data_IF_155953137699
#
_entry.id   IF_155953137699
#
_cell.length_a   1.000
_cell.length_b   1.000
_cell.length_c   1.000
_cell.angle_alpha   90.00
_cell.angle_beta   90.00
_cell.angle_gamma   90.00
#
_symmetry.space_group_name_H-M   'P 1'
#
loop_
_entity.id
_entity.type
_entity.pdbx_description
1 polymer ?
#
# COMPACT_ATOMS: atom_id res chain seq x y z
N UNK A 1 41.90 25.72 -41.63
CA UNK A 1 42.26 26.19 -43.26
C UNK A 1 41.08 26.28 -43.45
N UNK A 2 40.49 27.61 -43.81
CA UNK A 2 39.64 28.27 -44.66
C UNK A 2 38.33 27.85 -44.52
N UNK A 3 37.78 28.70 -44.31
CA UNK A 3 36.95 30.19 -44.88
C UNK A 3 35.82 29.95 -45.20
N UNK A 4 34.65 30.34 -44.83
CA UNK A 4 33.92 31.92 -44.75
C UNK A 4 33.43 31.92 -46.56
N UNK A 5 32.06 32.80 -46.31
CA UNK A 5 30.87 33.84 -47.43
C UNK A 5 29.97 34.12 -46.61
N UNK A 6 29.54 34.81 -46.13
CA UNK A 6 28.97 35.78 -46.37
C UNK A 6 28.27 36.38 -47.65
N UNK A 7 27.54 36.50 -47.88
CA UNK A 7 26.84 37.77 -48.80
C UNK A 7 25.41 38.06 -48.24
N UNK A 8 25.25 39.51 -48.31
CA UNK A 8 24.14 40.36 -47.98
C UNK A 8 23.72 40.96 -49.38
N UNK A 9 22.43 41.22 -49.83
CA UNK A 9 21.63 42.22 -50.61
C UNK A 9 20.49 42.72 -50.41
N UNK A 10 20.22 43.65 -49.63
CA UNK A 10 19.50 45.07 -49.76
C UNK A 10 18.59 45.64 -51.12
N UNK A 11 17.39 46.10 -50.70
CA UNK A 11 16.56 47.11 -50.52
C UNK A 11 16.54 47.37 -52.59
N UNK A 12 15.02 47.42 -52.67
CA UNK A 12 15.21 48.97 -53.15
C UNK A 12 13.66 49.11 -52.99
N UNK A 13 13.11 50.35 -52.35
CA UNK A 13 11.72 50.64 -52.33
C UNK A 13 11.36 51.41 -53.77
N UNK A 14 9.79 51.31 -54.29
CA UNK A 14 9.30 52.13 -55.16
C UNK A 14 8.60 53.12 -54.68
N UNK A 15 8.04 54.26 -54.51
CA UNK A 15 6.16 54.97 -54.49
C UNK A 15 6.29 54.60 -55.52
N UNK A 16 4.33 55.05 -55.72
CA UNK A 16 3.50 55.52 -56.18
C UNK A 16 2.01 55.73 -55.25
N UNK A 17 1.24 55.94 -55.46
CA UNK A 17 1.10 57.24 -54.85
C UNK A 17 -1.05 57.85 -55.33
N UNK A 18 -1.80 57.99 -54.98
CA UNK A 18 -2.76 58.96 -54.95
C UNK A 18 -3.83 58.11 -55.16
N UNK A 19 -4.83 57.61 -54.77
CA UNK A 19 -6.70 58.36 -55.00
C UNK A 19 -7.18 58.30 -53.92
N UNK A 20 -8.01 59.24 -52.97
CA UNK A 20 -8.76 59.24 -51.76
C UNK A 20 -10.51 59.16 -52.55
N UNK A 21 -10.77 57.81 -51.86
CA UNK A 21 -12.58 57.72 -52.40
C UNK A 21 -12.69 57.11 -50.20
N UNK A 22 -13.58 58.68 -49.75
CA UNK A 22 -14.13 58.43 -48.67
C UNK A 22 -15.06 57.40 -48.57
N UNK A 23 -15.33 56.12 -47.59
CA UNK A 23 -16.00 55.66 -47.43
C UNK A 23 -16.39 55.24 -46.23
N UNK A 24 -17.56 55.78 -45.07
CA UNK A 24 -18.02 55.36 -44.03
C UNK A 24 -17.58 54.44 -43.13
N UNK A 25 -17.65 55.03 -42.04
CA UNK A 25 -16.90 53.87 -41.04
C UNK A 25 -18.19 53.24 -40.11
N UNK A 26 -18.79 52.17 -40.58
CA UNK A 26 -19.49 51.46 -39.98
C UNK A 26 -18.40 50.52 -38.32
N UNK A 27 -19.27 50.99 -37.41
CA UNK A 27 -18.34 50.65 -36.25
C UNK A 27 -18.37 48.98 -36.01
N UNK A 28 -16.64 48.41 -36.08
CA UNK A 28 -16.12 47.27 -35.22
C UNK A 28 -16.91 46.85 -34.46
N UNK A 29 -18.20 46.05 -33.31
CA UNK A 29 -17.98 45.36 -32.58
C UNK A 29 -16.80 44.63 -32.13
N UNK A 30 -16.06 45.12 -31.66
CA UNK A 30 -14.92 44.18 -30.59
C UNK A 30 -15.91 43.19 -29.83
N UNK A 31 -15.82 41.54 -30.54
CA UNK A 31 -16.19 40.69 -29.98
C UNK A 31 -15.61 40.80 -28.22
N UNK A 32 -15.85 41.18 -27.40
CA UNK A 32 -15.80 41.27 -26.02
C UNK A 32 -15.34 39.16 -25.44
N UNK A 33 -13.78 38.54 -25.82
CA UNK A 33 -14.11 37.55 -25.25
C UNK A 33 -14.74 37.52 -23.70
N UNK A 34 -16.07 36.41 -23.77
CA UNK A 34 -16.84 36.44 -21.95
C UNK A 34 -15.99 35.26 -21.87
N UNK A 35 -14.63 35.52 -21.15
CA UNK A 35 -14.83 34.49 -20.32
C UNK A 35 -16.34 34.53 -19.25
N UNK A 36 -16.53 33.35 -19.68
CA UNK A 36 -17.40 32.90 -18.77
C UNK A 36 -16.60 32.09 -17.35
N UNK A 37 -16.60 32.98 -16.55
CA UNK A 37 -16.97 33.12 -14.81
C UNK A 37 -18.10 31.43 -14.79
N UNK A 38 -17.32 30.88 -14.47
CA UNK A 38 -18.02 29.21 -14.29
C UNK A 38 -18.34 29.25 -12.41
N UNK A 39 -20.10 30.24 -12.47
CA UNK A 39 -20.32 30.40 -11.18
C UNK A 39 -20.34 29.04 -10.67
N UNK A 40 -19.68 29.35 -9.27
CA UNK A 40 -19.42 27.99 -8.48
C UNK A 40 -20.78 27.09 -8.51
N UNK A 41 -21.11 26.05 -8.82
CA UNK A 41 -21.98 25.43 -8.96
C UNK A 41 -22.40 25.01 -7.46
N UNK A 42 -23.95 25.34 -7.20
CA UNK A 42 -24.43 24.98 -5.64
C UNK A 42 -23.78 23.53 -5.18
N UNK A 43 -23.51 23.95 -4.00
CA UNK A 43 -23.47 22.57 -3.72
C UNK A 43 -24.15 21.69 -3.81
N UNK A 44 -24.49 20.18 -4.16
CA UNK A 44 -25.23 19.22 -4.02
C UNK A 44 -26.15 19.02 -2.80
N UNK A 45 -27.31 18.71 -2.34
CA UNK A 45 -27.31 17.60 -1.04
C UNK A 45 -27.22 16.58 -1.29
N UNK A 46 -26.38 15.86 -0.33
CA UNK A 46 -26.00 14.35 0.01
C UNK A 46 -27.11 13.43 -0.35
N UNK A 47 -28.38 13.60 -0.39
CA UNK A 47 -29.44 12.56 -0.22
C UNK A 47 -29.32 12.18 -2.44
N UNK A 48 -28.97 13.56 -2.82
CA UNK A 48 -29.16 14.02 -4.58
C UNK A 48 -27.85 12.98 -5.35
N UNK A 49 -26.90 12.75 -4.62
CA UNK A 49 -25.76 12.04 -4.64
C UNK A 49 -26.46 10.66 -5.28
N UNK A 50 -25.53 9.88 -6.12
CA UNK A 50 -25.83 8.80 -6.82
C UNK A 50 -24.50 8.26 -7.24
N UNK A 51 -24.45 6.92 -5.71
CA UNK A 51 -23.42 6.26 -6.21
C UNK A 51 -23.44 4.81 -7.01
N UNK A 52 -23.78 4.55 -8.16
CA UNK A 52 -23.94 3.97 -9.11
C UNK A 52 -23.16 2.85 -9.88
N UNK A 53 -21.47 3.67 -9.72
CA UNK A 53 -19.99 2.94 -10.28
C UNK A 53 -19.40 2.38 -8.87
N UNK A 54 -19.09 1.62 -9.08
CA UNK A 54 -18.19 1.19 -7.87
C UNK A 54 -16.61 0.53 -8.50
N UNK A 55 -15.96 0.41 -7.98
CA UNK A 55 -14.67 -0.03 -8.11
C UNK A 55 -14.64 -1.53 -8.46
N UNK A 56 -14.03 -2.47 -9.31
CA UNK A 56 -14.65 -3.47 -9.61
C UNK A 56 -13.36 -4.08 -8.32
N UNK A 57 -14.02 -5.03 -7.46
CA UNK A 57 -13.14 -6.05 -6.34
C UNK A 57 -12.41 -7.12 -7.10
N UNK A 58 -11.87 -8.06 -6.97
CA UNK A 58 -11.87 -9.45 -7.05
C UNK A 58 -11.51 -10.26 -6.07
N UNK A 59 -10.97 -9.73 -4.77
CA UNK A 59 -10.51 -10.51 -3.65
C UNK A 59 -10.33 -9.71 -2.53
N UNK A 60 -10.18 -8.16 -2.78
CA UNK A 60 -10.17 -7.40 -1.30
C UNK A 60 -11.86 -7.52 -0.71
N UNK A 61 -11.80 -7.86 0.28
CA UNK A 61 -13.56 -7.50 1.58
C UNK A 61 -13.26 -6.67 2.64
N UNK A 62 -12.26 -6.05 2.83
CA UNK A 62 -11.84 -4.79 3.95
C UNK A 62 -12.74 -3.26 3.49
N UNK A 63 -12.37 -3.63 1.72
CA UNK A 63 -13.02 -2.04 1.74
C UNK A 63 -13.90 -1.82 0.63
N UNK A 64 -14.88 -0.67 0.05
CA UNK A 64 -15.49 -0.14 -1.15
C UNK A 64 -15.27 0.77 -1.41
N UNK A 65 -15.14 1.27 -2.85
CA UNK A 65 -15.31 2.46 -3.41
C UNK A 65 -16.24 2.22 -4.34
N UNK A 66 -17.05 3.83 -3.89
CA UNK A 66 -17.99 3.95 -5.33
C UNK A 66 -18.14 5.88 -5.48
N UNK A 67 -18.32 5.48 -6.90
CA UNK A 67 -18.40 7.02 -7.15
C UNK A 67 -19.63 7.50 -7.70
N UNK A 68 -19.69 8.55 -7.72
CA UNK A 68 -20.98 9.66 -7.66
C UNK A 68 -20.41 10.62 -9.10
N UNK A 69 -21.37 11.31 -9.79
CA UNK A 69 -21.22 12.09 -10.76
C UNK A 69 -20.65 13.65 -10.22
N UNK A 70 -19.62 14.28 -10.46
CA UNK A 70 -19.58 15.98 -9.93
C UNK A 70 -18.45 15.39 -9.15
N UNK A 71 -17.20 14.55 -9.29
CA UNK A 71 -16.29 14.03 -8.42
C UNK A 71 -16.37 14.19 -7.31
N UNK A 72 -17.49 12.90 -6.44
CA UNK A 72 -17.76 12.26 -4.94
C UNK A 72 -17.36 10.90 -5.27
N UNK A 73 -16.18 10.79 -4.13
CA UNK A 73 -16.37 9.07 -4.33
C UNK A 73 -16.84 8.56 -2.71
N UNK A 74 -16.98 7.85 -2.61
CA UNK A 74 -17.53 6.83 -1.35
C UNK A 74 -16.35 5.79 -0.67
N UNK A 75 -15.91 5.85 0.04
CA UNK A 75 -14.90 5.21 0.45
C UNK A 75 -15.59 4.86 1.96
N UNK A 76 -15.51 3.37 1.82
CA UNK A 76 -15.91 2.22 2.93
C UNK A 76 -14.33 1.06 3.52
N UNK A 77 -14.08 1.28 4.83
CA UNK A 77 -13.49 0.48 5.61
C UNK A 77 -14.04 -0.48 6.64
N UNK A 78 -13.96 -1.70 6.58
CA UNK A 78 -15.01 -2.54 7.52
C UNK A 78 -15.93 -2.45 7.37
N UNK A 79 -16.60 -1.74 8.99
CA UNK A 79 -18.09 -1.87 9.26
C UNK A 79 -18.23 -0.20 9.66
N UNK A 80 -17.05 0.05 9.93
CA UNK A 80 -16.69 1.90 11.13
C UNK A 80 -15.96 2.72 10.60
N UNK A 81 -15.38 2.57 9.38
CA UNK A 81 -15.05 3.86 8.64
C UNK A 81 -15.93 3.82 7.50
N UNK A 82 -16.29 5.67 7.48
CA UNK A 82 -17.03 5.69 5.92
C UNK A 82 -16.40 7.60 5.35
N UNK A 83 -15.64 7.45 4.42
CA UNK A 83 -15.42 8.80 3.38
C UNK A 83 -16.22 9.13 2.27
N UNK A 84 -15.92 10.30 3.07
CA UNK A 84 -16.62 11.13 1.26
C UNK A 84 -15.34 11.91 0.87
N UNK A 85 -15.19 11.28 -0.30
CA UNK A 85 -13.92 12.40 -1.15
C UNK A 85 -14.36 13.25 -1.82
N UNK A 86 -13.78 14.29 -1.81
CA UNK A 86 -14.53 15.34 -2.71
C UNK A 86 -13.40 15.95 -3.28
N UNK A 87 -13.52 15.82 -4.71
CA UNK A 87 -12.79 16.51 -6.08
C UNK A 87 -12.19 17.78 -5.91
N UNK A 88 -10.95 18.46 -5.80
CA UNK A 88 -11.03 19.82 -5.87
C UNK A 88 -11.94 20.89 -5.85
N UNK A 89 -12.30 20.54 -7.44
CA UNK A 89 -13.24 21.39 -8.12
C UNK A 89 -14.68 21.39 -7.47
N UNK A 90 -15.16 20.85 -7.33
CA UNK A 90 -16.22 19.97 -6.52
C UNK A 90 -16.95 20.97 -4.98
N UNK A 91 -17.99 21.57 -5.24
CA UNK A 91 -18.08 21.70 -3.59
C UNK A 91 -18.60 20.14 -2.68
N UNK A 92 -18.35 20.69 -1.23
CA UNK A 92 -18.65 20.40 -0.46
C UNK A 92 -20.46 20.01 -0.50
N UNK A 93 -20.99 18.75 -0.66
CA UNK A 93 -22.25 18.31 -0.03
C UNK A 93 -22.78 18.60 1.03
N UNK A 94 -24.24 19.34 1.15
CA UNK A 94 -24.92 19.86 2.64
C UNK A 94 -25.37 18.64 2.60
N UNK A 95 -25.65 19.07 4.22
CA UNK A 95 -25.86 17.25 4.98
C UNK A 95 -25.62 16.10 4.54
N UNK A 96 -24.62 16.01 4.59
CA UNK A 96 -23.47 14.74 4.95
C UNK A 96 -23.54 14.37 6.07
N UNK A 97 -24.48 13.00 6.29
CA UNK A 97 -24.10 12.74 7.90
C UNK A 97 -22.82 12.71 8.53
N UNK A 98 -22.98 12.83 10.08
CA UNK A 98 -21.53 13.25 10.74
C UNK A 98 -21.01 11.72 10.97
N UNK A 99 -21.36 11.07 10.59
CA UNK A 99 -20.73 9.86 10.82
C UNK A 99 -19.65 9.34 9.86
N UNK A 100 -19.87 10.12 8.19
CA UNK A 100 -18.94 10.54 7.01
C UNK A 100 -17.91 11.16 7.57
N UNK A 101 -16.54 10.68 7.29
CA UNK A 101 -15.77 11.57 7.09
C UNK A 101 -15.29 12.19 5.83
N UNK A 102 -15.42 13.52 5.73
CA UNK A 102 -15.18 14.15 4.54
C UNK A 102 -13.46 14.44 3.83
N UNK A 103 -12.87 14.18 3.34
CA UNK A 103 -11.62 14.24 2.40
C UNK A 103 -11.85 15.25 0.87
N UNK A 104 -10.86 16.24 0.98
CA UNK A 104 -10.69 16.98 -0.01
C UNK A 104 -9.46 16.84 -0.77
N UNK A 105 -9.71 16.55 -2.34
CA UNK A 105 -8.22 16.37 -2.96
C UNK A 105 -7.81 17.68 -3.50
N UNK A 106 -6.70 17.57 -3.54
CA UNK A 106 -5.55 16.65 -3.57
C UNK A 106 -5.34 16.30 -2.03
N UNK A 107 -4.94 15.43 -1.59
CA UNK A 107 -4.59 14.96 -0.35
C UNK A 107 -2.43 14.75 -0.48
N UNK A 108 -2.08 15.71 -0.22
CA UNK A 108 -0.74 15.96 -0.36
C UNK A 108 0.26 16.19 1.60
N UNK A 109 -0.12 16.01 2.25
CA UNK A 109 -0.15 16.30 3.63
C UNK A 109 -0.54 14.61 4.08
N UNK A 110 -0.16 13.95 3.57
CA UNK A 110 -0.78 12.72 4.42
C UNK A 110 0.64 12.51 5.49
N UNK A 111 0.33 12.25 6.96
CA UNK A 111 0.98 11.75 7.88
C UNK A 111 0.73 9.83 7.76
N UNK A 112 1.54 9.23 8.04
CA UNK A 112 1.89 8.23 7.22
C UNK A 112 2.31 6.78 8.42
N UNK A 113 1.51 6.76 9.05
CA UNK A 113 1.86 5.83 10.26
C UNK A 113 1.64 4.07 10.20
N UNK A 114 1.08 3.43 9.17
CA UNK A 114 0.94 2.33 8.71
C UNK A 114 1.83 1.98 7.96
N UNK A 115 2.86 1.65 7.96
CA UNK A 115 4.15 1.48 7.22
C UNK A 115 4.35 0.63 5.95
N UNK A 116 3.64 -0.23 6.46
CA UNK A 116 3.21 -1.22 5.19
C UNK A 116 2.42 -0.88 3.94
N UNK A 117 1.89 0.51 4.11
CA UNK A 117 1.00 1.44 3.17
C UNK A 117 2.02 1.95 2.25
N UNK A 118 3.01 2.66 2.57
CA UNK A 118 4.09 2.97 2.05
C UNK A 118 4.52 2.60 0.85
N UNK A 119 4.56 1.16 0.51
CA UNK A 119 4.70 0.33 -0.68
C UNK A 119 3.63 0.71 -1.96
N UNK A 120 2.21 1.02 -1.38
CA UNK A 120 0.83 1.14 -2.16
C UNK A 120 1.39 2.72 -2.51
N UNK A 121 1.82 3.72 -1.85
CA UNK A 121 2.03 4.87 -2.87
C UNK A 121 3.55 4.48 -3.47
N UNK A 122 4.45 4.30 -3.02
CA UNK A 122 5.45 3.91 -3.76
C UNK A 122 5.41 3.37 -5.10
N UNK A 123 4.85 2.77 -5.13
CA UNK A 123 4.17 2.04 -6.41
C UNK A 123 3.08 2.59 -7.43
N UNK A 124 2.61 3.40 -6.82
CA UNK A 124 1.81 4.64 -7.50
C UNK A 124 2.64 5.87 -7.80
N UNK A 125 3.75 6.13 -7.86
CA UNK A 125 4.63 7.07 -7.40
C UNK A 125 3.95 8.49 -7.03
N UNK A 126 3.40 8.35 -5.62
CA UNK A 126 2.72 8.78 -5.13
C UNK A 126 3.26 8.92 -3.36
N UNK A 127 4.70 9.16 -3.35
CA UNK A 127 5.63 9.05 -1.65
C UNK A 127 5.47 10.46 -1.58
N UNK A 128 5.12 11.22 -2.94
CA UNK A 128 4.98 13.14 -2.31
C UNK A 128 4.15 13.40 -2.03
N UNK A 129 3.07 12.47 -1.65
CA UNK A 129 1.91 12.94 -1.11
C UNK A 129 1.66 12.84 0.86
N UNK A 130 2.84 12.30 1.15
CA UNK A 130 3.03 12.39 2.45
C UNK A 130 4.08 12.73 2.79
N UNK A 131 3.57 13.65 3.36
CA UNK A 131 4.65 14.94 4.24
C UNK A 131 5.32 14.31 5.23
N UNK A 132 4.31 13.81 6.13
CA UNK A 132 4.79 13.07 7.64
C UNK A 132 4.84 11.61 7.66
N UNK A 133 5.67 11.28 8.09
CA UNK A 133 6.02 9.73 8.75
C UNK A 133 6.47 9.44 9.99
N UNK A 134 5.44 8.04 9.93
CA UNK A 134 5.59 7.54 11.63
C UNK A 134 6.66 6.55 12.17
N UNK A 135 8.01 6.43 11.08
CA UNK A 135 8.76 5.90 11.43
C UNK A 135 10.10 7.00 10.88
N UNK A 136 11.53 6.82 11.63
CA UNK A 136 12.05 7.58 10.93
C UNK A 136 13.00 6.98 9.93
N UNK A 137 13.92 7.49 9.23
CA UNK A 137 14.64 7.71 8.08
C UNK A 137 15.36 6.00 7.98
N UNK A 138 16.26 6.24 9.06
CA UNK A 138 16.71 4.79 9.23
C UNK A 138 16.05 3.23 9.14
N UNK A 139 14.52 3.42 10.04
CA UNK A 139 13.54 2.31 9.63
C UNK A 139 12.74 1.84 8.51
N UNK A 140 13.33 3.09 7.57
CA UNK A 140 12.59 2.36 6.21
C UNK A 140 13.40 1.61 5.50
N UNK A 141 12.77 0.60 4.89
CA UNK A 141 13.39 0.21 3.35
C UNK A 141 13.08 0.24 2.54
N UNK A 142 11.71 0.97 2.45
CA UNK A 142 11.78 1.62 1.23
C UNK A 142 12.23 3.05 0.85
N UNK A 143 12.61 2.76 -0.30
CA UNK A 143 13.99 3.76 -0.62
C UNK A 143 13.63 5.01 -1.09
N UNK A 144 12.74 5.18 -1.72
CA UNK A 144 12.04 6.32 -2.24
C UNK A 144 11.08 6.88 -0.52
N UNK A 145 10.77 6.67 0.27
CA UNK A 145 10.36 6.92 1.83
C UNK A 145 11.36 7.42 2.27
N UNK A 146 12.81 6.62 1.93
CA UNK A 146 14.03 7.13 2.54
C UNK A 146 14.36 8.21 2.00
N UNK A 147 14.39 8.44 1.09
CA UNK A 147 15.10 9.70 -0.05
C UNK A 147 14.54 10.67 0.52
N UNK A 148 13.23 10.64 0.96
CA UNK A 148 12.15 12.00 1.08
C UNK A 148 12.36 12.24 2.57
N UNK A 149 12.97 11.33 3.28
CA UNK A 149 13.00 12.06 4.35
C UNK A 149 14.36 12.37 4.89
N UNK A 150 15.62 11.71 3.61
CA UNK A 150 16.81 12.26 3.92
C UNK A 150 16.90 13.60 3.14
N UNK A 151 16.13 13.86 2.22
CA UNK A 151 16.13 15.57 1.36
C UNK A 151 15.01 16.49 2.30
N UNK A 152 14.69 15.72 3.16
CA UNK A 152 13.73 16.97 3.91
C UNK A 152 11.92 16.84 3.52
N UNK A 153 11.96 16.92 2.10
CA UNK A 153 10.39 16.59 1.86
C UNK A 153 9.15 15.64 2.48
N UNK A 154 9.73 14.67 3.36
CA UNK A 154 8.66 13.97 4.75
C UNK A 154 9.53 14.42 5.89
N UNK A 155 9.04 14.35 6.88
CA UNK A 155 9.32 14.66 8.29
C UNK A 155 8.60 13.49 9.03
N UNK A 156 9.95 12.90 10.08
CA UNK A 156 9.21 12.10 11.10
C UNK A 156 8.24 13.15 12.31
N UNK A 157 6.91 12.77 12.46
CA UNK A 157 5.94 13.16 13.19
C UNK A 157 5.54 12.53 14.40
N UNK A 158 6.40 11.44 14.51
CA UNK A 158 6.45 10.92 15.75
C UNK A 158 5.26 9.18 15.71
N UNK A 159 5.30 7.86 16.57
CA UNK A 159 4.42 7.11 16.06
C UNK A 159 2.97 6.59 15.98
N UNK A 160 2.63 5.90 15.91
CA UNK A 160 1.11 5.45 16.53
C UNK A 160 0.51 5.63 18.00
N UNK A 161 1.40 5.52 18.89
CA UNK A 161 1.25 5.90 20.92
C UNK A 161 1.97 7.36 21.30
N UNK A 162 2.44 8.01 20.44
CA UNK A 162 3.48 9.42 20.86
C UNK A 162 3.20 10.07 19.46
N UNK A 163 1.95 10.46 18.47
CA UNK A 163 2.30 11.07 17.76
C UNK A 163 2.85 13.04 17.89
N UNK A 164 3.74 13.90 17.21
CA UNK A 164 3.90 15.21 17.36
C UNK A 164 2.67 16.04 16.89
N UNK A 165 1.75 16.69 18.02
CA UNK A 165 0.62 17.13 17.00
C UNK A 165 1.08 18.37 16.56
N UNK A 166 2.22 19.16 17.49
CA UNK A 166 2.67 20.64 16.85
C UNK A 166 3.11 20.47 15.36
N UNK A 167 3.81 19.51 15.25
CA UNK A 167 4.52 18.98 13.78
C UNK A 167 3.56 18.75 12.73
N UNK A 168 2.29 17.80 13.20
CA UNK A 168 1.23 17.22 12.61
C UNK A 168 0.44 18.72 11.96
N UNK A 169 0.18 19.56 12.91
CA UNK A 169 -0.44 20.89 12.63
C UNK A 169 0.05 22.14 11.80
N UNK A 170 1.22 21.98 12.24
CA UNK A 170 2.17 22.81 11.19
C UNK A 170 2.29 22.64 10.10
N UNK A 171 2.16 20.97 9.38
CA UNK A 171 2.33 21.23 8.21
C UNK A 171 0.95 20.77 7.44
N UNK A 172 -0.01 21.34 8.04
CA UNK A 172 -1.15 21.25 7.94
C UNK A 172 -2.10 19.69 7.03
N UNK A 173 -1.72 18.67 7.88
CA UNK A 173 -2.12 17.33 7.92
C UNK A 173 -3.51 17.29 7.63
N UNK A 174 -3.86 16.74 6.33
CA UNK A 174 -5.05 16.66 5.69
C UNK A 174 -5.94 15.00 5.93
N UNK A 175 -4.90 13.79 6.24
CA UNK A 175 -4.91 12.71 6.06
C UNK A 175 -4.41 12.18 7.10
N UNK A 176 -4.19 11.35 8.53
CA UNK A 176 -3.86 10.45 9.03
C UNK A 176 -3.73 9.20 8.68
N UNK A 177 -2.91 8.13 8.65
CA UNK A 177 -3.50 6.92 8.21
C UNK A 177 -2.41 5.99 8.90
N UNK A 178 -3.31 5.59 10.08
CA UNK A 178 -2.54 4.66 10.96
C UNK A 178 -3.25 3.21 10.80
N UNK A 179 -2.54 2.35 11.83
CA UNK A 179 -2.41 1.14 11.51
C UNK A 179 -2.92 0.55 12.84
N UNK A 180 -3.31 -0.74 12.73
CA UNK A 180 -4.43 -1.25 13.34
C UNK A 180 -4.00 -1.45 15.42
N UNK A 181 -2.60 -0.82 15.35
CA UNK A 181 -1.77 -0.94 16.44
C UNK A 181 -2.39 0.82 17.18
N UNK A 182 -3.36 1.38 16.34
CA UNK A 182 -3.85 2.50 16.74
C UNK A 182 -4.90 1.81 17.96
N UNK A 183 -5.61 0.64 17.78
CA UNK A 183 -6.86 0.77 18.79
C UNK A 183 -6.42 0.21 20.06
N UNK A 184 -4.61 0.23 20.52
CA UNK A 184 -4.36 0.40 22.10
C UNK A 184 -4.25 1.24 22.35
N UNK A 185 -4.43 2.72 21.58
CA UNK A 185 -4.09 3.79 22.51
C UNK A 185 -5.63 4.73 21.52
N UNK A 186 -6.68 4.47 21.72
CA UNK A 186 -7.87 4.66 20.66
C UNK A 186 -7.53 6.78 21.48
N UNK A 187 -7.25 7.11 22.48
CA UNK A 187 -7.25 8.53 22.99
C UNK A 187 -6.21 9.39 21.64
N UNK A 188 -5.31 8.57 20.57
CA UNK A 188 -4.82 9.18 19.86
C UNK A 188 -5.45 9.35 18.47
N UNK A 189 -6.49 8.65 18.19
CA UNK A 189 -7.72 8.79 17.35
C UNK A 189 -8.32 10.42 17.70
N UNK A 190 -8.74 10.22 18.47
CA UNK A 190 -9.92 11.68 19.19
C UNK A 190 -9.06 12.74 19.77
N UNK A 191 -7.92 12.77 19.66
CA UNK A 191 -6.90 13.99 19.64
C UNK A 191 -6.79 14.62 18.19
N UNK A 192 -6.38 13.48 17.53
CA UNK A 192 -6.05 13.98 16.19
C UNK A 192 -7.39 14.58 15.23
N UNK A 193 -8.47 13.90 15.45
CA UNK A 193 -10.22 14.31 15.17
C UNK A 193 -10.16 15.58 15.94
N UNK A 194 -9.84 15.77 16.89
CA UNK A 194 -10.43 17.19 17.88
C UNK A 194 -9.55 18.20 17.26
N UNK A 195 -8.09 17.94 16.58
CA UNK A 195 -7.60 18.90 16.14
C UNK A 195 -8.14 19.05 14.41
N UNK A 196 -8.87 18.07 14.19
CA UNK A 196 -9.26 18.56 12.75
C UNK A 196 -8.22 17.39 11.61
N UNK A 197 -7.73 16.80 12.18
CA UNK A 197 -7.21 15.54 11.04
C UNK A 197 -7.81 14.47 11.55
N UNK A 198 -8.36 13.83 9.74
CA UNK A 198 -8.91 12.97 9.43
C UNK A 198 -7.98 11.61 10.15
N UNK A 199 -8.59 10.64 10.09
CA UNK A 199 -8.16 9.68 10.56
C UNK A 199 -8.93 8.17 9.99
N UNK A 200 -7.71 7.68 8.98
CA UNK A 200 -8.04 6.17 8.37
C UNK A 200 -7.46 5.27 9.17
N UNK A 201 -7.97 4.16 9.51
CA UNK A 201 -7.16 2.88 9.73
C UNK A 201 -6.97 2.01 8.92
N UNK A 202 -5.54 1.59 8.23
CA UNK A 202 -5.81 0.67 7.73
C UNK A 202 -5.59 -1.19 8.04
N UNK A 203 -6.24 -1.21 7.19
CA UNK A 203 -6.93 -3.07 7.37
C UNK A 203 -6.42 -3.72 6.39
N UNK A 204 -5.84 -3.50 5.54
CA UNK A 204 -5.17 -4.53 4.65
C UNK A 204 -4.31 -5.59 5.14
N UNK A 205 -4.26 -5.86 6.36
CA UNK A 205 -3.61 -6.71 7.20
C UNK A 205 -4.86 -8.02 7.48
N UNK A 206 -6.10 -7.24 7.37
CA UNK A 206 -7.48 -8.38 7.71
C UNK A 206 -7.73 -8.84 6.48
N UNK A 207 -7.57 -8.48 5.83
CA UNK A 207 -7.94 -9.75 4.54
C UNK A 207 -7.37 -11.20 4.70
N UNK A 208 -8.34 -11.95 4.76
CA UNK A 208 -8.00 -13.56 4.82
C UNK A 208 -6.99 -13.83 3.67
N UNK A 209 -7.36 -13.05 2.28
CA UNK A 209 -6.70 -12.93 0.64
C UNK A 209 -5.61 -12.73 0.81
N UNK A 210 -4.08 -13.24 0.71
CA UNK A 210 -3.45 -12.58 0.12
C UNK A 210 -3.02 -11.40 -1.20
N UNK A 211 -4.20 -11.80 -2.26
CA UNK A 211 -3.98 -11.03 -3.17
C UNK A 211 -5.39 -10.22 -3.08
N UNK A 212 -6.08 -10.41 -2.21
CA UNK A 212 -7.03 -9.38 -1.23
C UNK A 212 -6.32 -8.07 -1.23
N UNK A 213 -4.82 -8.48 -0.12
CA UNK A 213 -4.19 -7.44 0.66
C UNK A 213 -3.55 -6.65 -0.11
N UNK A 214 -2.89 -7.84 -1.70
CA UNK A 214 -2.48 -6.61 -2.91
C UNK A 214 -3.43 -5.58 -3.68
N UNK A 215 -4.74 -5.93 -3.70
CA UNK A 215 -6.08 -5.32 -4.32
C UNK A 215 -5.70 -4.42 -3.79
N UNK A 216 -5.48 -3.96 -2.25
CA UNK A 216 -5.20 -2.51 -1.56
C UNK A 216 -5.15 -1.34 -2.34
N UNK A 217 -4.09 -1.56 -3.37
CA UNK A 217 -3.75 -0.71 -4.04
C UNK A 217 -4.49 -0.19 -4.85
N UNK A 218 -5.49 -0.17 -5.00
CA UNK A 218 -6.73 0.50 -5.97
C UNK A 218 -7.13 1.24 -4.82
N UNK A 219 -7.52 1.05 -3.84
CA UNK A 219 -7.89 2.12 -2.37
C UNK A 219 -6.75 3.09 -2.46
N UNK A 220 -5.49 3.21 -1.89
CA UNK A 220 -4.65 4.06 -2.33
C UNK A 220 -4.19 4.62 -3.85
N UNK A 221 -4.93 4.12 -4.78
CA UNK A 221 -5.14 4.92 -5.99
C UNK A 221 -6.29 5.89 -5.98
N UNK A 222 -7.50 5.46 -4.90
CA UNK A 222 -8.83 6.06 -5.65
C UNK A 222 -8.54 7.22 -4.80
N UNK A 223 -7.76 7.09 -3.19
CA UNK A 223 -7.00 8.89 -2.80
C UNK A 223 -6.13 9.87 -3.26
N UNK A 224 -5.52 8.67 -4.31
CA UNK A 224 -4.48 9.87 -5.06
C UNK A 224 -4.96 10.08 -6.61
N UNK A 225 -6.14 9.68 -7.32
CA UNK A 225 -6.18 9.63 -8.60
C UNK A 225 -5.67 9.22 -9.47
N UNK A 226 -5.43 7.83 -9.32
CA UNK A 226 -4.37 6.68 -10.30
C UNK A 226 -5.19 5.43 -10.35
N UNK A 227 -6.02 5.40 -10.00
CA UNK A 227 -7.17 4.34 -10.38
C UNK A 227 -6.79 2.99 -11.96
N UNK A 228 -6.53 3.75 -12.76
CA UNK A 228 -5.91 3.33 -13.74
C UNK A 228 -4.68 2.47 -13.64
N UNK A 229 -4.06 3.04 -13.02
CA UNK A 229 -2.39 2.84 -13.09
C UNK A 229 -2.41 1.76 -11.96
N UNK A 230 -3.39 1.34 -10.52
CA UNK A 230 -3.74 0.52 -10.05
C UNK A 230 -4.04 -0.81 -10.52
N UNK A 231 -5.03 -0.37 -11.01
CA UNK A 231 -6.00 -1.42 -12.15
C UNK A 231 -4.66 -2.71 -12.88
N UNK A 232 -4.25 -1.66 -13.92
CA UNK A 232 -3.44 -2.29 -14.78
C UNK A 232 -1.87 -3.21 -13.76
N UNK A 233 -1.50 -2.43 -12.68
CA UNK A 233 -0.68 -2.95 -11.82
C UNK A 233 -1.30 -4.62 -11.22
N UNK A 234 -1.89 -4.27 -10.78
CA UNK A 234 -2.78 -5.38 -10.12
C UNK A 234 -3.21 -6.63 -11.06
N UNK A 235 -3.38 -6.02 -12.11
CA UNK A 235 -3.43 -7.37 -13.69
C UNK A 235 -2.05 -7.82 -13.68
N UNK A 236 -1.38 -7.04 -13.93
CA UNK A 236 -0.02 -7.30 -14.35
C UNK A 236 0.54 -8.17 -13.11
N UNK A 237 0.08 -8.61 -11.93
CA UNK A 237 0.66 -9.10 -10.54
C UNK A 237 -0.04 -10.48 -10.41
N UNK A 238 -1.13 -10.53 -10.67
CA UNK A 238 -2.28 -11.59 -11.62
C UNK A 238 -1.35 -12.38 -12.56
N UNK A 239 -1.39 -12.16 -13.63
CA UNK A 239 -1.08 -12.26 -14.57
C UNK A 239 0.48 -13.12 -14.39
N UNK A 240 1.08 -12.46 -13.44
CA UNK A 240 2.69 -13.04 -13.15
C UNK A 240 3.09 -14.19 -12.57
N UNK A 241 1.73 -14.35 -11.36
CA UNK A 241 1.27 -15.32 -10.71
C UNK A 241 0.15 -17.02 -10.67
N UNK A 242 -0.06 -16.70 -12.02
CA UNK A 242 -1.15 -17.11 -13.12
C UNK A 242 -0.70 -18.70 -13.21
N UNK A 243 0.36 -19.08 -13.69
CA UNK A 243 0.97 -20.43 -13.24
C UNK A 243 1.41 -21.22 -12.15
N UNK A 244 0.99 -20.24 -10.56
CA UNK A 244 1.39 -21.12 -9.66
C UNK A 244 -0.36 -20.98 -9.15
N UNK A 245 -1.17 -20.22 -9.44
CA UNK A 245 -2.50 -20.41 -8.52
C UNK A 245 -3.53 -21.39 -9.36
N UNK A 246 -3.01 -21.96 -10.46
CA UNK A 246 -3.72 -23.58 -11.35
C UNK A 246 -2.66 -24.35 -10.83
N UNK A 247 -1.73 -24.16 -9.95
CA UNK A 247 -0.84 -25.34 -9.66
C UNK A 247 -1.05 -26.27 -9.00
N UNK A 248 -1.19 -27.80 -8.83
CA UNK A 248 -1.46 -28.70 -7.84
C UNK A 248 -0.96 -28.31 -6.70
N UNK A 249 -1.14 -29.20 -5.49
CA UNK A 249 -0.41 -28.84 -4.39
C UNK A 249 0.52 -29.89 -4.34
N UNK A 250 2.07 -29.41 -3.92
CA UNK A 250 2.87 -30.36 -4.41
C UNK A 250 3.08 -31.67 -3.16
N UNK A 251 2.16 -31.51 -2.41
CA UNK A 251 1.81 -32.10 -0.69
C UNK A 251 2.94 -31.96 0.39
N UNK A 252 3.94 -31.02 0.05
CA UNK A 252 4.77 -30.95 0.92
C UNK A 252 4.26 -29.90 2.44
N UNK A 253 4.71 -30.27 3.52
CA UNK A 253 4.09 -29.36 4.55
C UNK A 253 5.31 -28.54 5.01
N UNK A 254 4.52 -27.17 5.15
CA UNK A 254 5.54 -25.92 5.31
C UNK A 254 4.91 -25.24 6.77
N UNK A 255 5.66 -25.06 7.81
CA UNK A 255 5.59 -24.24 8.85
C UNK A 255 5.44 -22.89 9.00
N UNK A 256 5.05 -21.96 8.64
CA UNK A 256 5.95 -20.41 9.44
C UNK A 256 6.10 -19.55 10.68
N UNK A 257 6.46 -19.35 11.19
CA UNK A 257 6.86 -18.81 12.99
C UNK A 257 7.94 -18.39 13.21
N UNK A 258 7.67 -17.57 14.28
CA UNK A 258 9.25 -16.88 15.22
C UNK A 258 8.88 -17.68 16.39
N UNK A 259 10.09 -17.52 17.32
CA UNK A 259 10.41 -17.86 18.69
C UNK A 259 10.52 -16.32 19.64
N UNK A 260 9.55 -16.32 20.23
CA UNK A 260 9.80 -15.35 21.28
C UNK A 260 10.97 -15.03 22.31
N UNK A 261 10.96 -13.83 23.19
CA UNK A 261 11.62 -13.86 24.24
C UNK A 261 11.92 -14.83 25.09
N UNK A 262 10.51 -15.57 25.65
CA UNK A 262 10.03 -16.76 26.53
C UNK A 262 10.20 -17.87 25.98
N UNK A 263 10.57 -18.19 24.81
CA UNK A 263 11.00 -19.32 24.14
C UNK A 263 9.71 -19.86 23.50
N UNK A 264 8.68 -19.31 23.79
CA UNK A 264 7.36 -19.95 23.50
C UNK A 264 7.27 -19.43 21.29
N UNK A 265 6.50 -20.59 20.72
CA UNK A 265 6.50 -19.88 19.36
C UNK A 265 5.21 -19.19 19.13
N UNK A 266 5.00 -18.23 17.93
CA UNK A 266 4.16 -17.87 17.44
C UNK A 266 4.18 -18.30 16.16
N UNK A 267 2.62 -19.13 15.80
CA UNK A 267 2.35 -19.40 14.46
C UNK A 267 1.17 -18.55 13.97
N UNK A 268 0.59 -18.51 12.78
CA UNK A 268 -0.37 -18.30 12.22
C UNK A 268 -1.27 -19.27 11.80
N UNK A 269 -2.82 -18.40 12.18
CA UNK A 269 -3.91 -19.33 11.97
C UNK A 269 -4.17 -20.02 10.71
N UNK A 270 -5.23 -20.89 11.13
CA UNK A 270 -5.19 -21.42 9.43
C UNK A 270 -5.99 -20.30 8.48
N UNK A 271 -6.48 -19.38 8.80
CA UNK A 271 -7.71 -18.00 8.28
C UNK A 271 -6.40 -16.63 7.97
N UNK A 272 -5.26 -17.21 8.34
CA UNK A 272 -4.70 -16.18 8.18
C UNK A 272 -4.12 -16.46 6.60
N UNK A 273 -3.64 -14.67 5.92
CA UNK A 273 -3.22 -14.30 4.84
C UNK A 273 -1.77 -14.86 4.38
N UNK A 274 -0.71 -15.26 5.21
CA UNK A 274 0.24 -15.95 5.25
C UNK A 274 0.15 -17.14 4.88
N UNK A 275 -1.23 -18.34 5.84
CA UNK A 275 -1.27 -19.37 5.51
C UNK A 275 -1.80 -19.86 4.65
N UNK A 276 -3.13 -18.68 4.04
CA UNK A 276 -3.33 -19.41 2.48
C UNK A 276 -2.29 -18.65 1.30
N UNK A 277 -1.44 -18.17 1.58
CA UNK A 277 -0.48 -17.41 0.69
C UNK A 277 0.34 -19.21 0.51
N UNK A 278 0.73 -19.75 1.29
CA UNK A 278 1.68 -20.77 1.42
C UNK A 278 1.07 -21.99 0.78
N UNK A 279 -0.54 -22.17 1.00
CA UNK A 279 -1.42 -22.80 0.60
C UNK A 279 -1.77 -22.42 -1.28
N UNK A 280 -1.76 -21.45 -1.76
CA UNK A 280 -1.98 -20.77 -3.29
C UNK A 280 -0.59 -21.22 -3.60
N UNK A 281 0.58 -21.47 -3.13
CA UNK A 281 1.94 -21.25 -3.62
C UNK A 281 1.94 -23.36 -4.08
N UNK A 282 1.35 -23.83 -3.13
CA UNK A 282 1.23 -25.35 -3.60
C UNK A 282 1.92 -25.76 -2.49
N UNK A 283 1.69 -25.00 -1.29
CA UNK A 283 2.77 -26.20 -0.18
C UNK A 283 1.03 -26.35 1.07
N UNK A 284 1.07 -27.46 1.97
CA UNK A 284 0.17 -27.58 2.73
C UNK A 284 0.42 -26.67 4.06
N UNK A 285 0.02 -25.91 4.73
CA UNK A 285 0.25 -25.21 5.92
C UNK A 285 0.02 -25.94 7.11
N UNK A 286 1.11 -26.20 7.94
CA UNK A 286 0.83 -27.10 9.37
C UNK A 286 -0.08 -25.78 10.37
N UNK A 287 -1.38 -26.28 9.96
CA UNK A 287 -2.77 -25.78 11.30
C UNK A 287 -2.13 -25.77 12.86
N UNK A 288 -2.47 -24.90 13.72
CA UNK A 288 -2.30 -25.23 15.25
C UNK A 288 -3.61 -24.86 15.78
N UNK A 289 -4.37 -24.19 15.02
CA UNK A 289 -6.20 -23.75 15.44
C UNK A 289 -7.13 -25.02 15.03
N UNK A 290 -7.93 -25.45 16.22
CA UNK A 290 -8.66 -26.12 15.51
C UNK A 290 -10.07 -25.85 15.34
N UNK A 291 -10.12 -24.33 15.09
CA UNK A 291 -11.36 -23.78 15.48
C UNK A 291 -11.78 -23.45 13.48
N UNK A 292 -10.91 -23.92 12.64
CA UNK A 292 -11.45 -23.47 10.96
C UNK A 292 -12.15 -21.99 11.17
N UNK A 293 -12.14 -20.80 11.74
CA UNK A 293 -12.61 -19.51 11.46
C UNK A 293 -11.53 -19.13 10.89
N UNK A 294 -12.12 -18.39 10.07
CA UNK A 294 -11.54 -17.22 9.50
C UNK A 294 -11.51 -16.24 9.88
N UNK A 295 -10.18 -16.16 10.95
CA UNK A 295 -10.50 -14.72 11.73
C UNK A 295 -8.93 -13.84 11.19
N UNK A 296 -8.92 -13.10 10.64
CA UNK A 296 -7.54 -12.38 10.13
C UNK A 296 -6.67 -11.95 11.46
N UNK A 297 -7.02 -11.68 12.41
CA UNK A 297 -6.32 -11.12 13.89
C UNK A 297 -5.95 -13.30 14.36
N UNK A 298 -4.71 -13.29 13.62
CA UNK A 298 -4.59 -14.65 13.33
C UNK A 298 -2.94 -15.18 13.69
N UNK A 299 -2.40 -14.97 14.69
CA UNK A 299 -1.45 -15.46 15.33
C UNK A 299 -1.79 -15.87 16.27
N UNK A 300 -1.27 -17.14 16.82
CA UNK A 300 -1.41 -17.71 17.99
C UNK A 300 0.28 -18.05 18.89
N UNK A 301 0.12 -17.62 20.27
CA UNK A 301 1.29 -18.32 20.68
C UNK A 301 1.12 -19.48 21.67
N UNK A 302 2.21 -20.50 20.94
CA UNK A 302 1.90 -21.98 21.59
C UNK A 302 2.82 -22.22 22.19
N UNK A 303 3.34 -23.60 23.04
CA UNK A 303 4.72 -23.94 24.03
C UNK A 303 5.88 -24.31 22.76
N UNK A 304 6.53 -24.50 22.80
CA UNK A 304 7.36 -25.29 22.23
C UNK A 304 6.96 -27.03 22.07
N UNK A 305 7.25 -27.45 22.68
CA UNK A 305 6.37 -28.83 22.63
C UNK A 305 5.38 -29.46 21.85
N UNK A 306 4.41 -27.92 22.20
CA UNK A 306 3.38 -28.34 21.10
C UNK A 306 3.43 -28.37 19.94
N UNK A 307 4.35 -27.00 19.61
CA UNK A 307 4.73 -26.92 17.84
C UNK A 307 5.88 -28.06 17.71
N UNK A 308 6.44 -28.48 18.21
CA UNK A 308 7.51 -29.89 18.12
C UNK A 308 6.53 -31.12 17.61
N UNK A 309 5.49 -31.05 18.49
CA UNK A 309 5.04 -32.50 18.40
C UNK A 309 3.87 -32.64 17.27
N UNK A 310 3.69 -31.44 16.40
CA UNK A 310 2.83 -31.15 15.59
C UNK A 310 4.41 -31.01 13.90
N UNK A 311 5.19 -29.87 14.63
CA UNK A 311 5.69 -29.66 13.25
C UNK A 311 7.40 -30.47 12.71
N UNK A 312 7.20 -31.07 13.70
CA UNK A 312 8.69 -31.77 13.35
C UNK A 312 9.17 -32.62 12.97
N UNK A 313 8.11 -33.44 11.94
CA UNK A 313 8.10 -34.16 10.15
C UNK A 313 7.87 -32.60 8.96
N UNK A 314 7.84 -31.53 9.60
CA UNK A 314 7.50 -30.56 8.09
C UNK A 314 8.47 -30.70 6.94
N UNK A 315 8.12 -30.53 6.24
CA UNK A 315 9.07 -30.67 4.74
C UNK A 315 9.71 -29.93 4.89
N UNK A 316 9.51 -27.95 4.71
CA UNK A 316 9.71 -27.07 5.05
C UNK A 316 9.12 -26.48 6.03
N UNK A 317 10.51 -25.30 6.57
CA UNK A 317 10.62 -24.21 7.61
C UNK A 317 10.46 -22.97 7.68
N UNK A 318 9.51 -21.73 7.78
CA UNK A 318 10.03 -20.51 7.26
C UNK A 318 9.75 -19.36 8.29
N UNK A 319 11.28 -19.30 8.88
CA UNK A 319 11.31 -18.57 10.00
C UNK A 319 10.87 -16.85 9.76
N UNK A 320 10.28 -16.36 10.23
CA UNK A 320 9.19 -15.06 10.23
C UNK A 320 10.05 -14.15 10.99
N UNK A 321 11.21 -13.48 10.71
CA UNK A 321 12.45 -12.11 11.33
C UNK A 321 11.08 -10.92 11.14
N UNK A 322 10.62 -10.55 10.40
CA UNK A 322 9.75 -9.39 10.47
C UNK A 322 9.39 -8.95 11.72
N UNK A 323 9.74 -9.83 13.07
CA UNK A 323 9.49 -9.10 13.90
C UNK A 323 10.66 -9.36 14.81
N UNK A 324 11.77 -9.92 15.29
CA UNK A 324 12.98 -10.15 15.77
C UNK A 324 14.33 -10.40 15.18
N UNK A 325 13.75 -10.09 13.75
CA UNK A 325 15.16 -9.81 13.38
C UNK A 325 15.69 -11.39 12.38
N UNK A 326 16.77 -11.02 11.34
CA UNK A 326 16.91 -12.09 10.37
C UNK A 326 18.25 -12.77 11.20
N UNK A 327 17.53 -14.00 11.12
CA UNK A 327 18.48 -14.95 11.36
C UNK A 327 19.51 -15.29 10.18
N UNK A 328 20.28 -16.07 10.22
CA UNK A 328 21.99 -15.67 9.71
C UNK A 328 21.78 -16.83 9.26
N UNK A 329 22.14 -18.12 10.24
CA UNK A 329 22.10 -19.42 10.01
C UNK A 329 21.56 -20.18 11.24
N UNK A 330 21.18 -21.87 10.86
CA UNK A 330 21.13 -22.75 11.53
C UNK A 330 21.77 -22.63 12.72
N UNK A 331 22.66 -22.52 13.37
CA UNK A 331 23.32 -21.95 14.75
C UNK A 331 22.32 -21.03 15.27
N UNK A 332 21.86 -20.08 14.89
CA UNK A 332 21.39 -18.82 14.92
C UNK A 332 20.31 -19.34 15.80
N UNK A 333 18.97 -20.27 15.09
CA UNK A 333 17.72 -20.84 15.11
C UNK A 333 18.12 -22.08 16.31
N UNK A 334 18.98 -23.10 16.38
CA UNK A 334 19.16 -23.93 17.02
C UNK A 334 19.69 -22.70 18.57
N UNK A 335 20.25 -21.74 18.46
CA UNK A 335 20.13 -21.05 19.73
C UNK A 335 18.64 -20.68 20.50
N UNK A 336 18.01 -20.26 19.82
CA UNK A 336 16.36 -19.87 20.47
C UNK A 336 15.99 -21.07 20.33
N UNK A 337 16.06 -22.43 20.06
CA UNK A 337 15.41 -23.85 20.85
C UNK A 337 16.40 -24.77 19.84
N UNK A 338 17.49 -25.65 21.29
CA UNK A 338 17.91 -26.55 20.54
C UNK A 338 16.87 -27.69 20.25
N UNK A 339 15.81 -28.03 20.82
CA UNK A 339 14.99 -28.67 19.96
C UNK A 339 14.46 -28.75 18.81
N UNK A 340 14.72 -28.07 17.77
CA UNK A 340 14.65 -27.38 16.22
C UNK A 340 16.00 -28.65 15.73
N UNK A 341 16.90 -28.93 16.76
CA UNK A 341 17.90 -29.49 15.56
C UNK A 341 17.12 -31.17 15.44
N UNK A 342 16.23 -31.35 15.89
CA UNK A 342 15.33 -32.58 15.48
C UNK A 342 14.32 -32.48 14.55
N UNK A 343 13.92 -32.00 13.99
CA UNK A 343 13.09 -31.20 12.70
C UNK A 343 13.53 -31.79 11.44
N UNK A 344 12.45 -32.52 10.67
CA UNK A 344 13.22 -33.15 9.46
C UNK A 344 13.93 -31.61 8.40
N UNK A 345 13.22 -30.73 9.07
CA UNK A 345 13.19 -29.74 7.63
C UNK A 345 15.02 -29.22 8.00
N UNK A 346 15.49 -29.42 9.57
CA UNK A 346 16.83 -28.76 9.77
C UNK A 346 17.46 -30.00 9.12
N UNK A 347 17.14 -31.55 9.55
CA UNK A 347 18.11 -31.75 8.83
C UNK A 347 18.60 -32.23 7.92
N UNK A 348 17.63 -31.78 7.06
CA UNK A 348 17.54 -31.52 5.67
C UNK A 348 17.81 -30.55 4.91
N UNK A 349 18.10 -29.34 5.94
CA UNK A 349 18.84 -28.08 5.16
C UNK A 349 17.24 -27.77 4.49
N UNK A 350 16.36 -27.84 4.97
CA UNK A 350 15.15 -26.92 3.93
C UNK A 350 14.56 -25.98 5.25
N UNK A 351 15.30 -25.07 5.37
CA UNK A 351 14.89 -24.10 6.58
C UNK A 351 15.52 -22.76 6.17
N UNK A 352 14.43 -21.80 6.42
CA UNK A 352 14.13 -20.44 5.35
C UNK A 352 13.72 -19.55 6.28
N UNK A 353 14.88 -18.27 5.95
CA UNK A 353 14.12 -16.97 7.40
C UNK A 353 13.67 -15.99 6.10
N UNK A 354 12.22 -15.56 6.54
CA UNK A 354 11.80 -13.98 5.08
C UNK A 354 12.55 -13.00 5.83
N UNK A 355 12.92 -12.09 5.01
CA UNK A 355 13.77 -11.08 4.99
C UNK A 355 12.86 -9.86 6.20
N UNK A 356 13.84 -9.28 7.09
CA UNK A 356 12.76 -8.33 7.90
C UNK A 356 11.79 -7.08 6.68
N UNK A 357 12.64 -6.79 5.86
CA UNK A 357 11.71 -5.76 4.96
C UNK A 357 10.55 -6.18 4.48
N UNK A 358 10.73 -7.31 4.44
CA UNK A 358 8.62 -7.70 3.87
C UNK A 358 7.59 -7.06 4.50
N UNK A 359 7.71 -7.02 5.68
CA UNK A 359 6.88 -6.24 6.79
C UNK A 359 6.29 -4.91 5.94
N UNK A 360 7.14 -4.07 5.62
CA UNK A 360 6.60 -2.93 4.74
C UNK A 360 6.28 -3.02 3.10
N UNK A 361 6.32 -3.93 2.51
CA UNK A 361 6.27 -4.21 1.20
C UNK A 361 4.55 -4.78 1.07
N UNK A 362 3.64 -4.44 1.38
CA UNK A 362 2.28 -5.22 1.07
C UNK A 362 2.15 -6.09 -0.34
N UNK A 363 2.55 -5.06 -1.41
CA UNK A 363 2.61 -5.74 -2.40
C UNK A 363 3.68 -7.07 -3.00
N UNK A 364 4.23 -6.81 -2.05
CA UNK A 364 5.49 -8.21 -2.26
C UNK A 364 4.79 -9.35 -1.76
N UNK A 365 3.97 -9.41 -1.15
CA UNK A 365 3.11 -10.76 -1.27
C UNK A 365 3.02 -11.23 -2.48
N UNK A 366 2.84 -10.99 -3.69
CA UNK A 366 3.26 -12.10 -5.09
C UNK A 366 4.80 -12.21 -4.97
N UNK A 367 5.70 -11.67 -5.11
CA UNK A 367 7.19 -12.43 -4.80
C UNK A 367 7.00 -13.34 -3.69
N UNK A 368 6.87 -13.20 -2.53
CA UNK A 368 6.55 -13.83 -1.34
C UNK A 368 6.22 -15.41 -2.45
N UNK A 369 4.78 -15.45 -2.90
CA UNK A 369 3.99 -17.11 -3.45
C UNK A 369 5.00 -17.33 -4.19
N UNK A 370 5.80 -16.80 -5.23
CA UNK A 370 6.83 -17.00 -6.68
C UNK A 370 8.32 -17.60 -5.48
N UNK A 371 8.40 -16.95 -4.33
CA UNK A 371 9.63 -17.83 -3.70
C UNK A 371 9.25 -18.95 -3.11
N UNK A 372 7.99 -18.96 -2.31
CA UNK A 372 7.50 -20.42 -1.70
C UNK A 372 7.47 -21.46 -2.48
N UNK A 373 6.63 -21.07 -3.86
CA UNK A 373 6.67 -22.02 -4.81
C UNK A 373 8.02 -22.48 -5.17
N UNK A 374 8.82 -21.67 -5.35
CA UNK A 374 10.17 -22.51 -6.16
C UNK A 374 10.73 -22.71 -5.08
N UNK A 375 10.57 -22.69 -3.63
CA UNK A 375 11.37 -23.48 -2.97
C UNK A 375 10.57 -24.99 -2.62
N UNK A 376 9.11 -24.95 -2.30
CA UNK A 376 9.06 -26.27 -2.54
C UNK A 376 8.44 -27.56 -4.04
N UNK A 377 8.70 -26.31 -5.25
CA UNK A 377 8.40 -27.30 -6.49
C UNK A 377 10.77 -27.66 -7.05
N UNK A 378 11.47 -26.70 -6.53
CA UNK A 378 12.91 -26.68 -6.53
C UNK A 378 13.81 -26.97 -5.60
N UNK A 379 14.16 -27.78 -5.04
CA UNK A 379 14.72 -27.93 -3.88
C UNK A 379 16.46 -27.36 -3.99
N UNK A 380 16.76 -27.34 -5.08
CA UNK A 380 18.23 -26.83 -5.45
C UNK A 380 18.00 -25.44 -6.00
N UNK A 381 16.60 -24.69 -6.15
CA UNK A 381 16.56 -23.31 -5.82
C UNK A 381 17.82 -21.91 -5.55
N UNK A 382 18.59 -22.00 -5.70
CA UNK A 382 19.34 -20.49 -5.35
C UNK A 382 18.93 -19.31 -4.70
N UNK A 383 19.48 -19.49 -3.64
CA UNK A 383 19.10 -18.36 -3.00
C UNK A 383 18.93 -16.40 -3.13
N UNK A 384 19.81 -16.69 -4.46
CA UNK A 384 20.08 -15.26 -5.23
C UNK A 384 19.22 -15.01 -6.02
N UNK A 385 18.31 -16.00 -6.61
CA UNK A 385 16.97 -16.40 -7.18
C UNK A 385 15.71 -16.04 -6.62
N UNK A 386 15.50 -16.10 -5.02
CA UNK A 386 14.19 -15.35 -4.25
C UNK A 386 14.81 -14.07 -4.04
N UNK A 387 13.75 -13.19 -3.51
CA UNK A 387 13.31 -12.10 -3.50
C UNK A 387 13.17 -11.83 -1.60
N UNK A 388 12.38 -12.57 -1.19
CA UNK A 388 12.38 -12.33 0.35
C UNK A 388 12.32 -13.63 0.83
N UNK A 389 12.91 -14.98 0.57
CA UNK A 389 13.34 -15.93 1.71
C UNK A 389 15.23 -16.45 1.31
N UNK A 390 15.48 -16.47 2.49
CA UNK A 390 17.36 -16.59 2.45
C UNK A 390 17.09 -18.06 3.06
N UNK A 391 17.92 -19.06 2.47
CA UNK A 391 18.51 -20.46 3.26
C UNK A 391 18.88 -20.20 4.44
N UNK A 392 18.60 -20.83 5.33
CA UNK A 392 19.53 -20.26 7.02
C UNK A 392 20.60 -22.05 6.20
N UNK A 393 21.75 -21.76 6.86
CA UNK A 393 22.98 -22.63 6.29
C UNK A 393 23.97 -22.96 7.73
#
# INVERSE_FOLDING_TARGET
>A
MKKLLLTLLAALLLFSGCAAQKQESQPQQTAAEQTAELEPSAAPQWEELRFDTSLPLSYATQFSVRYAEGGYTDITIGSDQEFLLVAQDAAVPENVPSSITILRQPLSHIYLVASAAMDYFDRLDAVDRIALSGLKASDWYIESAKAAMEDGSMVYAGKYSAPDYETILEAGCDLAIENTMIYHTPEVIEQLQTVGVPVLVERSSYESDPLGRIEWLKLYAALVGKEAQATADFESCLASLSGILDHPSTGKTVSFFYINNSGAVNVRKSGDYIAKAIRLAGGEYLSFDESGEENALSTMTIQMESFYSAAADADVLIYNSTIDGELQSIDELLAKSPLLADFKAVKSGNVWCITKNFYQQSLALGDMLLDVHAVLTDEKTPDAELRFLRRLS
#
